data_IF_115550752915
#
_entry.id   IF_115550752915
#
_cell.length_a   1.000
_cell.length_b   1.000
_cell.length_c   1.000
_cell.angle_alpha   90.00
_cell.angle_beta   90.00
_cell.angle_gamma   90.00
#
_symmetry.space_group_name_H-M   'P 1'
#
loop_
_entity.id
_entity.type
_entity.pdbx_description
1 polymer ?
#
# COMPACT_ATOMS: atom_id res chain seq x y z
N UNK A 1 -3.23 -40.32 -28.50
CA UNK A 1 -4.01 -39.99 -27.17
C UNK A 1 -3.82 -37.85 -27.01
N UNK A 2 -4.66 -38.24 -26.64
CA UNK A 2 -5.15 -36.82 -26.31
C UNK A 2 -4.25 -35.71 -24.53
N UNK A 3 -4.54 -35.08 -24.59
CA UNK A 3 -3.80 -34.37 -23.38
C UNK A 3 -2.94 -33.92 -23.47
N UNK A 4 -3.01 -31.86 -23.87
CA UNK A 4 -3.33 -31.38 -22.43
C UNK A 4 -3.73 -30.04 -22.74
N UNK A 5 -4.78 -29.68 -21.79
CA UNK A 5 -5.38 -28.49 -22.05
C UNK A 5 -4.84 -27.40 -21.71
N UNK A 6 -4.92 -26.07 -22.12
CA UNK A 6 -5.00 -25.01 -21.62
C UNK A 6 -3.27 -24.56 -21.20
N UNK A 7 -2.96 -23.43 -21.98
CA UNK A 7 -1.98 -22.35 -21.68
C UNK A 7 -2.60 -21.08 -21.55
N UNK A 8 -3.96 -20.74 -21.92
CA UNK A 8 -4.66 -19.77 -22.41
C UNK A 8 -4.96 -18.99 -20.48
N UNK A 9 -4.36 -18.92 -19.41
CA UNK A 9 -5.18 -18.05 -18.03
C UNK A 9 -3.23 -17.37 -17.59
N UNK A 10 -2.54 -17.05 -18.60
CA UNK A 10 -1.94 -15.62 -17.71
C UNK A 10 -1.86 -14.37 -18.84
N UNK A 11 -2.70 -14.50 -19.68
CA UNK A 11 -2.46 -13.34 -19.98
C UNK A 11 -3.66 -12.15 -19.48
N UNK A 12 -4.41 -12.49 -18.88
CA UNK A 12 -5.86 -11.67 -18.40
C UNK A 12 -5.07 -11.45 -16.77
N UNK A 13 -4.15 -11.64 -16.39
CA UNK A 13 -3.47 -11.07 -15.30
C UNK A 13 -3.01 -9.41 -15.19
N UNK A 14 -2.10 -9.27 -16.31
CA UNK A 14 -2.12 -8.03 -16.55
C UNK A 14 -3.12 -6.58 -17.01
N UNK A 15 -4.28 -7.33 -16.79
CA UNK A 15 -5.29 -5.90 -16.65
C UNK A 15 -6.12 -5.67 -15.24
N UNK A 16 -5.90 -6.20 -14.09
CA UNK A 16 -5.68 -5.93 -13.26
C UNK A 16 -5.46 -5.15 -12.41
N UNK A 17 -4.59 -4.07 -13.06
CA UNK A 17 -4.68 -3.20 -12.32
C UNK A 17 -6.08 -2.37 -11.64
N UNK A 18 -5.92 -2.36 -10.73
CA UNK A 18 -6.98 -1.67 -10.00
C UNK A 18 -6.87 -0.15 -10.56
N UNK A 19 -8.13 -0.10 -11.24
CA UNK A 19 -8.12 1.44 -12.32
C UNK A 19 -8.25 2.95 -10.89
N UNK A 20 -6.78 2.77 -10.83
CA UNK A 20 -6.18 4.03 -10.52
C UNK A 20 -6.53 4.99 -10.59
N UNK A 21 -7.22 6.35 -10.38
CA UNK A 21 -7.24 7.24 -10.51
C UNK A 21 -5.74 8.17 -10.52
N UNK A 22 -5.57 8.84 -11.59
CA UNK A 22 -4.62 9.45 -12.03
C UNK A 22 -4.84 10.98 -11.89
N UNK A 23 -3.90 12.00 -11.28
CA UNK A 23 -4.49 13.40 -11.35
C UNK A 23 -3.27 14.06 -11.10
N UNK A 24 -2.71 15.21 -12.04
CA UNK A 24 -1.50 15.88 -11.75
C UNK A 24 -1.99 16.82 -10.45
N UNK A 25 -0.51 17.58 -9.85
CA UNK A 25 -0.10 18.40 -9.17
C UNK A 25 -1.09 19.14 -9.46
N UNK A 26 -1.12 20.02 -10.01
CA UNK A 26 -1.65 21.14 -10.58
C UNK A 26 -2.90 21.33 -10.64
N UNK A 27 -4.26 19.97 -10.89
CA UNK A 27 -5.51 19.81 -10.69
C UNK A 27 -5.83 19.05 -9.59
N UNK A 28 -5.23 18.69 -8.85
CA UNK A 28 -5.47 18.13 -7.32
C UNK A 28 -5.36 19.61 -6.61
N UNK A 29 -4.05 20.41 -6.59
CA UNK A 29 -4.41 21.66 -6.31
C UNK A 29 -5.61 22.62 -6.03
N UNK A 30 -5.98 22.74 -7.66
CA UNK A 30 -7.71 23.27 -8.67
C UNK A 30 -8.55 22.96 -7.56
N UNK A 31 -8.91 21.58 -7.88
CA UNK A 31 -9.78 20.70 -7.18
C UNK A 31 -9.90 20.10 -5.97
N UNK A 32 -9.08 20.62 -4.89
CA UNK A 32 -8.62 19.95 -3.64
C UNK A 32 -10.29 19.57 -3.04
N UNK A 33 -10.54 20.30 -2.57
CA UNK A 33 -12.24 19.73 -2.14
C UNK A 33 -13.06 18.54 -2.56
N UNK A 34 -12.63 18.34 -4.04
CA UNK A 34 -13.47 17.69 -4.92
C UNK A 34 -13.21 16.52 -4.62
N UNK A 35 -11.22 16.79 -5.08
CA UNK A 35 -10.31 15.23 -4.69
C UNK A 35 -10.85 14.52 -3.51
N UNK A 36 -11.18 15.79 -2.45
CA UNK A 36 -11.01 14.95 -0.56
C UNK A 36 -12.76 14.63 -0.39
N UNK A 37 -13.82 14.98 -1.11
CA UNK A 37 -15.17 14.09 -1.27
C UNK A 37 -14.82 12.91 -1.83
N UNK A 38 -13.97 12.70 -3.22
CA UNK A 38 -13.57 10.98 -3.90
C UNK A 38 -13.24 10.40 -2.85
N UNK A 39 -12.07 10.89 -2.44
CA UNK A 39 -11.35 10.34 -1.44
C UNK A 39 -12.11 9.84 -0.65
N UNK A 40 -13.07 10.82 -0.15
CA UNK A 40 -13.31 10.30 1.59
C UNK A 40 -14.94 9.13 1.26
N UNK A 41 -15.25 9.14 -0.13
CA UNK A 41 -16.09 8.23 -0.71
C UNK A 41 -15.50 6.92 -1.08
N UNK A 42 -13.92 6.76 -0.75
CA UNK A 42 -13.29 5.46 -0.75
C UNK A 42 -12.54 5.47 -1.89
N UNK A 43 -12.19 6.50 -2.94
CA UNK A 43 -11.53 6.65 -3.81
C UNK A 43 -9.80 6.80 -3.60
N UNK A 44 -9.00 6.09 -4.12
CA UNK A 44 -7.68 6.05 -4.17
C UNK A 44 -7.64 6.71 -5.56
N UNK A 45 -6.63 8.07 -5.47
CA UNK A 45 -5.85 8.65 -6.64
C UNK A 45 -4.46 8.88 -6.54
N UNK A 46 -3.75 8.71 -7.36
CA UNK A 46 -2.42 9.11 -7.30
C UNK A 46 -1.77 10.10 -8.38
N UNK A 47 -1.20 11.23 -7.25
CA UNK A 47 -1.11 12.60 -7.44
C UNK A 47 0.30 12.45 -8.83
N UNK A 48 0.48 12.95 -9.73
CA UNK A 48 1.45 13.04 -10.78
C UNK A 48 2.13 14.17 -11.31
N UNK A 49 3.50 14.36 -10.61
CA UNK A 49 4.15 15.59 -11.55
C UNK A 49 5.30 14.94 -12.51
N UNK A 50 5.18 15.87 -13.14
CA UNK A 50 6.11 15.76 -14.88
C UNK A 50 6.38 14.78 -15.19
N UNK A 51 5.08 13.50 -15.10
CA UNK A 51 4.72 12.43 -15.45
C UNK A 51 4.99 11.27 -14.38
N UNK A 52 5.98 11.65 -13.57
CA UNK A 52 5.62 10.65 -12.24
C UNK A 52 4.81 10.74 -11.32
N UNK A 53 4.80 10.07 -10.42
CA UNK A 53 3.82 9.67 -9.15
C UNK A 53 4.53 10.06 -8.06
N UNK A 54 3.96 11.34 -7.11
CA UNK A 54 4.90 11.75 -6.08
C UNK A 54 3.87 11.61 -4.92
N UNK A 55 2.86 11.32 -4.82
CA UNK A 55 1.83 11.36 -3.83
C UNK A 55 0.27 9.86 -4.23
N UNK A 56 0.50 9.49 -3.41
CA UNK A 56 -1.15 8.69 -3.50
C UNK A 56 -2.51 9.13 -1.74
N UNK A 57 -3.49 9.62 -2.80
CA UNK A 57 -4.64 9.78 -1.46
C UNK A 57 -5.42 8.81 -1.45
N UNK A 58 -5.37 8.49 -0.25
CA UNK A 58 -7.16 7.56 -0.22
C UNK A 58 -7.57 7.89 1.10
N UNK A 59 -8.62 7.50 1.11
CA UNK A 59 -9.24 7.55 2.65
C UNK A 59 -8.63 6.92 3.72
N UNK A 60 -7.58 7.58 4.55
CA UNK A 60 -7.48 6.99 5.69
C UNK A 60 -8.94 6.04 6.53
N UNK A 61 -9.01 4.67 6.24
CA UNK A 61 -9.78 4.17 7.06
C UNK A 61 -10.04 4.96 8.66
N UNK A 62 -10.84 5.08 8.74
CA UNK A 62 -11.06 5.81 10.09
C UNK A 62 -10.35 5.01 11.44
N UNK A 63 -9.12 5.13 11.72
CA UNK A 63 -8.46 4.31 12.69
C UNK A 63 -9.10 3.75 13.34
N UNK A 64 -9.66 2.91 13.65
CA UNK A 64 -10.56 2.35 15.17
C UNK A 64 -9.71 2.73 16.33
N UNK A 65 -8.20 2.89 16.44
CA UNK A 65 -7.39 3.72 17.06
C UNK A 65 -7.60 5.14 17.00
N UNK A 66 -8.11 5.29 18.03
CA UNK A 66 -7.07 6.82 18.41
C UNK A 66 -6.03 6.91 18.75
N UNK A 67 -4.96 7.99 18.78
CA UNK A 67 -3.54 8.32 18.91
C UNK A 67 -3.37 7.50 20.22
N UNK A 68 -4.44 8.55 20.93
CA UNK A 68 -4.22 7.74 22.73
C UNK A 68 -4.29 6.06 22.58
N UNK A 69 -5.55 5.91 22.22
CA UNK A 69 -5.42 3.82 22.71
C UNK A 69 -4.41 3.34 21.62
N UNK A 70 -3.34 3.78 20.46
CA UNK A 70 -2.09 3.71 20.08
C UNK A 70 -1.13 3.47 21.48
N UNK A 71 -1.20 4.68 21.87
CA UNK A 71 -0.03 4.61 22.88
C UNK A 71 -0.38 3.75 24.14
N UNK A 72 -1.87 3.73 24.67
CA UNK A 72 -2.19 2.70 25.57
C UNK A 72 -1.35 1.46 24.83
N UNK A 73 -1.77 0.77 23.96
CA UNK A 73 -1.18 -0.41 23.13
C UNK A 73 -0.09 -0.94 23.35
N UNK A 74 0.89 0.43 22.82
CA UNK A 74 2.36 0.47 22.75
C UNK A 74 2.87 0.05 23.98
N UNK A 75 2.17 0.65 25.19
CA UNK A 75 2.63 0.70 26.39
C UNK A 75 2.02 -0.46 27.58
N UNK A 76 0.81 -1.18 25.96
CA UNK A 76 0.81 -2.51 27.35
C UNK A 76 1.74 -3.61 26.43
N UNK A 77 2.04 -3.78 25.53
CA UNK A 77 3.47 -3.93 24.69
C UNK A 77 4.86 -4.46 25.76
N UNK A 78 5.30 -5.24 24.94
CA UNK A 78 6.90 -5.32 25.74
C UNK A 78 7.51 -4.19 25.36
N UNK A 79 8.85 -3.84 26.43
CA UNK A 79 9.47 -2.82 26.05
C UNK A 79 9.74 -2.30 24.85
N UNK A 80 10.33 -1.54 23.84
CA UNK A 80 10.64 -1.42 22.95
C UNK A 80 12.13 -0.98 23.08
N UNK A 81 13.06 -1.96 23.71
CA UNK A 81 14.85 -1.65 23.90
C UNK A 81 15.48 -2.19 22.48
N UNK A 82 16.66 -2.20 23.16
CA UNK A 82 17.47 -2.84 21.88
C UNK A 82 17.19 -4.26 21.75
N UNK A 83 16.93 -4.92 22.95
CA UNK A 83 16.51 -6.62 22.75
C UNK A 83 15.45 -6.62 22.35
N UNK A 84 14.25 -6.24 21.95
CA UNK A 84 13.05 -6.15 21.06
C UNK A 84 13.15 -5.91 19.65
N UNK A 85 14.19 -4.52 19.35
CA UNK A 85 15.18 -4.46 17.92
C UNK A 85 15.86 -5.50 17.52
N UNK A 86 16.24 -6.61 18.51
CA UNK A 86 17.27 -7.44 18.37
C UNK A 86 16.43 -8.69 17.55
N UNK A 87 15.26 -9.14 18.37
CA UNK A 87 14.20 -9.78 17.90
C UNK A 87 13.77 -9.57 16.74
N UNK A 88 12.79 -8.38 16.38
CA UNK A 88 12.45 -8.07 15.10
C UNK A 88 13.37 -7.93 13.87
N UNK A 89 14.64 -7.70 14.43
CA UNK A 89 15.83 -7.80 12.81
C UNK A 89 16.11 -9.45 12.48
N UNK A 90 16.31 -10.25 13.02
CA UNK A 90 16.17 -11.78 13.42
C UNK A 90 14.54 -11.95 12.45
N UNK A 91 13.45 -12.12 13.23
CA UNK A 91 12.57 -12.30 12.69
C UNK A 91 12.38 -12.01 11.01
N UNK A 92 12.65 -10.42 10.86
CA UNK A 92 12.31 -10.23 9.77
C UNK A 92 13.90 -10.80 8.58
N UNK A 93 14.88 -10.85 9.15
CA UNK A 93 15.97 -12.11 8.60
C UNK A 93 15.93 -13.23 7.93
N UNK A 94 14.75 -14.06 8.83
CA UNK A 94 13.80 -15.33 8.79
C UNK A 94 13.11 -15.43 7.27
N UNK A 95 12.11 -13.99 7.82
CA UNK A 95 10.70 -13.37 6.41
C UNK A 95 11.87 -13.37 5.14
N UNK A 96 12.44 -12.62 5.31
CA UNK A 96 13.54 -12.35 3.78
C UNK A 96 14.33 -13.41 3.09
N UNK A 97 14.33 -14.16 4.27
CA UNK A 97 14.75 -15.57 3.19
C UNK A 97 14.02 -16.47 2.55
N UNK A 98 12.98 -16.37 2.42
CA UNK A 98 11.52 -17.02 2.03
C UNK A 98 11.17 -16.17 0.73
N UNK A 99 11.43 -14.46 0.40
CA UNK A 99 11.30 -13.88 -0.70
C UNK A 99 12.28 -13.69 -1.65
N UNK A 100 12.23 -13.83 -2.70
CA UNK A 100 13.07 -13.73 -3.63
C UNK A 100 13.04 -12.24 -4.11
N UNK A 101 14.61 -11.52 -4.20
CA UNK A 101 14.30 -10.52 -3.76
C UNK A 101 14.51 -9.69 -5.61
N UNK A 102 13.18 -9.78 -6.08
CA UNK A 102 13.07 -9.28 -7.41
C UNK A 102 11.91 -8.25 -7.66
N UNK A 103 12.44 -6.95 -6.31
CA UNK A 103 11.22 -5.72 -7.30
C UNK A 103 11.57 -5.43 -8.93
N UNK A 104 10.69 -6.27 -9.48
CA UNK A 104 10.95 -5.57 -11.27
C UNK A 104 10.99 -4.13 -11.31
N UNK A 105 12.15 -3.64 -11.84
CA UNK A 105 12.57 -2.33 -12.02
C UNK A 105 11.81 -1.86 -13.40
#
# INVERSE_FOLDING_TARGET
MQLFSSNEDLSDLSDKLAQVTKMTATEASRNFSALLNRVAAGERIEITRAGAVVAVVSSGRPSTVTVSRLKEMLAAGPPLDDAFAGELREIRKKMNEDVPSEWPS
#
